data_IF_155311346545
#
_entry.id   IF_155311346545
#
_cell.length_a   1.000
_cell.length_b   1.000
_cell.length_c   1.000
_cell.angle_alpha   90.00
_cell.angle_beta   90.00
_cell.angle_gamma   90.00
#
_symmetry.space_group_name_H-M   'P 1'
#
loop_
_entity.id
_entity.type
_entity.pdbx_description
1 polymer ?
#
# COMPACT_ATOMS: atom_id res chain seq x y z
N UNK A 1 2.39 20.29 3.92
CA UNK A 1 2.20 19.16 3.28
C UNK A 1 1.24 18.21 3.73
N UNK A 2 0.11 17.30 2.96
CA UNK A 2 -0.82 16.88 2.86
C UNK A 2 -0.48 15.63 4.37
N UNK A 3 0.51 15.10 4.19
CA UNK A 3 0.88 14.15 5.25
C UNK A 3 0.73 14.38 6.71
N UNK A 4 1.40 15.65 6.80
CA UNK A 4 1.60 16.07 7.87
C UNK A 4 0.03 16.61 8.81
N UNK A 5 -0.68 16.68 8.01
CA UNK A 5 -1.74 17.13 8.10
C UNK A 5 -2.64 15.91 8.30
N UNK A 6 -3.24 14.87 7.43
CA UNK A 6 -3.42 13.60 7.86
C UNK A 6 -2.90 12.60 8.97
N UNK A 7 -1.56 13.00 9.42
CA UNK A 7 -0.93 12.41 10.80
C UNK A 7 -2.07 13.04 11.96
N UNK A 8 -1.92 14.86 11.59
CA UNK A 8 -2.61 15.62 13.12
C UNK A 8 -3.98 14.82 13.09
N UNK A 9 -4.57 14.96 12.09
CA UNK A 9 -6.04 14.40 12.23
C UNK A 9 -6.14 12.61 12.08
N UNK A 10 -5.12 12.18 12.57
CA UNK A 10 -5.21 10.87 12.66
C UNK A 10 -5.56 9.97 11.33
N UNK A 11 -5.55 10.23 10.44
CA UNK A 11 -6.32 10.23 9.32
C UNK A 11 -5.11 9.26 8.17
N UNK A 12 -4.35 8.62 8.59
CA UNK A 12 -3.37 8.26 8.68
C UNK A 12 -2.11 8.19 9.13
N UNK A 13 -0.97 7.06 9.70
CA UNK A 13 0.03 6.64 9.94
C UNK A 13 0.64 7.12 9.05
N UNK A 14 1.79 7.92 9.48
CA UNK A 14 2.97 8.53 8.50
C UNK A 14 4.31 7.83 8.82
N UNK A 15 5.09 7.23 7.86
CA UNK A 15 6.59 6.83 8.01
C UNK A 15 7.47 7.43 7.01
N UNK A 16 8.77 7.71 7.51
CA UNK A 16 9.98 8.33 6.71
C UNK A 16 11.36 7.48 6.74
N UNK A 17 11.66 7.46 5.77
CA UNK A 17 13.63 7.44 5.88
C UNK A 17 14.29 7.87 5.65
N UNK A 18 15.26 8.35 6.82
CA UNK A 18 15.50 9.18 7.12
C UNK A 18 17.52 8.81 7.17
N UNK A 19 17.95 8.67 6.07
CA UNK A 19 20.29 8.01 5.97
C UNK A 19 20.69 8.06 6.94
N UNK A 20 20.58 9.89 7.81
CA UNK A 20 21.40 10.33 8.58
C UNK A 20 20.65 10.82 9.69
N UNK A 21 19.21 10.07 9.47
CA UNK A 21 18.10 11.25 10.63
C UNK A 21 17.96 12.33 10.92
N UNK A 22 18.38 13.33 9.91
CA UNK A 22 18.34 14.59 9.38
C UNK A 22 17.48 14.33 7.40
N UNK A 23 17.93 14.03 7.02
CA UNK A 23 17.38 14.27 5.62
C UNK A 23 16.21 13.20 5.51
N UNK A 24 15.02 14.08 4.59
CA UNK A 24 14.16 12.61 4.66
C UNK A 24 14.34 12.22 2.73
N UNK A 25 15.03 10.86 2.93
CA UNK A 25 14.81 10.10 1.16
C UNK A 25 13.35 10.17 1.10
N UNK A 26 12.75 9.93 1.66
CA UNK A 26 11.17 9.66 0.96
C UNK A 26 10.15 9.35 2.30
N UNK A 27 8.85 9.20 2.07
CA UNK A 27 8.44 8.63 2.78
C UNK A 27 6.68 7.48 2.41
N UNK A 28 5.94 6.88 3.13
CA UNK A 28 4.53 6.24 2.74
C UNK A 28 3.69 6.61 4.48
N UNK A 29 2.03 6.39 3.77
CA UNK A 29 1.24 6.82 4.82
C UNK A 29 0.29 5.17 4.59
N UNK A 30 0.36 4.66 5.58
CA UNK A 30 -0.64 3.87 6.34
C UNK A 30 -1.92 4.16 6.63
N UNK A 31 -3.50 3.68 6.15
CA UNK A 31 -4.58 3.88 6.63
C UNK A 31 -5.96 2.57 6.95
N UNK A 32 -6.25 2.82 7.56
CA UNK A 32 -7.54 1.72 7.86
C UNK A 32 -7.87 1.96 6.38
N UNK A 33 -8.76 0.98 5.56
CA UNK A 33 -9.48 1.03 4.38
C UNK A 33 -10.48 -0.55 4.02
N UNK A 34 -11.69 -0.11 3.46
CA UNK A 34 -12.70 -0.99 2.94
C UNK A 34 -12.64 -1.26 1.41
N UNK A 35 -12.83 -2.20 0.97
CA UNK A 35 -13.16 -2.40 -0.25
C UNK A 35 -14.18 -3.28 -0.44
N UNK A 36 -14.67 -2.88 -1.45
CA UNK A 36 -16.20 -3.68 -2.04
C UNK A 36 -15.47 -5.22 -3.13
N UNK A 37 -16.34 -5.93 -2.72
CA UNK A 37 -15.61 -6.76 -3.65
C UNK A 37 -16.05 -7.28 -5.16
N UNK A 38 -17.52 -6.25 -5.28
CA UNK A 38 -17.64 -6.48 -6.80
C UNK A 38 -16.76 -5.64 -7.47
N UNK A 39 -15.29 -5.30 -6.72
CA UNK A 39 -14.29 -4.51 -7.69
C UNK A 39 -13.23 -5.90 -7.84
N UNK A 40 -13.03 -6.53 -6.85
CA UNK A 40 -12.43 -7.43 -7.16
C UNK A 40 -12.54 -8.76 -8.35
N UNK A 41 -11.72 -9.30 -9.01
CA UNK A 41 -11.44 -10.55 -10.07
C UNK A 41 -12.30 -11.41 -8.86
N UNK A 42 -13.24 -12.51 -10.03
CA UNK A 42 -14.11 -13.22 -9.17
C UNK A 42 -13.07 -14.51 -8.44
N UNK A 43 -11.95 -14.62 -9.18
CA UNK A 43 -11.29 -16.13 -8.81
C UNK A 43 -10.61 -15.68 -7.43
N UNK A 44 -10.56 -14.59 -7.04
CA UNK A 44 -9.29 -14.16 -6.01
C UNK A 44 -10.61 -13.75 -5.08
N UNK A 45 -12.04 -12.85 -5.29
CA UNK A 45 -12.71 -12.36 -4.62
C UNK A 45 -13.88 -14.09 -3.66
N UNK A 46 -14.05 -15.02 -4.80
CA UNK A 46 -14.76 -16.44 -4.54
C UNK A 46 -14.68 -16.78 -2.60
N UNK A 47 -13.87 -16.84 -2.38
CA UNK A 47 -13.37 -17.35 -0.68
C UNK A 47 -14.00 -16.27 0.39
N UNK A 48 -14.50 -15.11 -0.13
CA UNK A 48 -14.67 -13.93 0.38
C UNK A 48 -16.14 -13.68 0.53
N UNK A 49 -17.42 -14.26 -0.59
CA UNK A 49 -18.87 -13.79 -1.01
C UNK A 49 -19.71 -13.88 -0.13
N UNK A 50 -19.55 -14.20 1.29
CA UNK A 50 -20.68 -13.68 2.29
C UNK A 50 -20.44 -12.21 2.68
N UNK A 51 -19.07 -11.53 2.49
CA UNK A 51 -19.34 -9.71 2.48
C UNK A 51 -19.36 -9.26 1.66
N UNK A 52 -20.04 -8.35 1.73
CA UNK A 52 -20.55 -6.79 0.35
C UNK A 52 -18.58 -6.33 0.59
N UNK A 53 -18.36 -6.02 1.27
CA UNK A 53 -16.77 -5.36 1.69
C UNK A 53 -16.06 -5.85 2.18
N UNK A 54 -14.26 -5.52 2.46
CA UNK A 54 -13.54 -6.83 3.00
C UNK A 54 -12.59 -5.44 3.73
N UNK A 55 -12.12 -5.82 4.84
CA UNK A 55 -11.05 -4.45 4.92
C UNK A 55 -9.60 -4.92 4.84
N UNK A 56 -9.20 -3.73 4.64
CA UNK A 56 -7.77 -3.17 3.69
C UNK A 56 -6.89 -2.59 4.30
N UNK A 57 -5.89 -2.40 4.27
CA UNK A 57 -4.76 -1.53 4.45
C UNK A 57 -4.38 -0.92 3.24
N UNK A 58 -4.46 0.66 3.24
CA UNK A 58 -4.32 1.76 2.17
C UNK A 58 -3.13 2.17 2.39
N UNK A 59 -2.04 2.13 1.15
CA UNK A 59 -1.19 2.88 1.45
C UNK A 59 -1.50 3.85 0.51
N UNK A 60 -1.69 5.06 1.10
CA UNK A 60 -2.36 6.46 0.82
C UNK A 60 -1.23 6.96 -0.44
N UNK A 61 0.04 7.25 0.02
CA UNK A 61 0.96 7.95 -0.21
C UNK A 61 2.07 6.76 -0.34
N UNK A 62 3.32 7.05 -1.30
CA UNK A 62 4.13 6.71 -1.44
C UNK A 62 5.63 7.52 -2.14
N UNK A 63 6.39 7.84 -2.23
CA UNK A 63 6.87 8.94 -2.36
C UNK A 63 8.90 8.92 -2.04
N UNK A 64 9.46 8.86 -2.91
CA UNK A 64 11.12 9.69 -3.02
C UNK A 64 10.85 11.08 -3.34
N UNK A 65 12.26 11.28 -2.77
CA UNK A 65 12.96 12.59 -2.74
C UNK A 65 13.47 12.93 -4.10
N UNK A 66 13.67 13.35 -5.12
CA UNK A 66 14.24 13.43 -6.01
C UNK A 66 15.78 13.31 -6.11
N UNK A 67 16.00 13.64 -5.54
CA UNK A 67 17.53 14.01 -4.64
C UNK A 67 17.96 12.57 -4.57
N UNK A 68 17.06 11.30 -4.11
CA UNK A 68 17.60 10.06 -4.07
C UNK A 68 17.09 9.20 -4.96
N UNK A 69 17.16 10.01 -6.26
CA UNK A 69 16.28 9.11 -7.51
C UNK A 69 17.62 7.78 -7.87
N UNK A 70 16.94 6.26 -8.14
CA UNK A 70 17.97 5.54 -8.64
C UNK A 70 18.57 4.35 -7.68
N UNK A 71 18.41 5.14 -6.41
CA UNK A 71 18.76 4.35 -5.05
C UNK A 71 18.36 3.59 -4.60
N UNK A 72 16.72 2.75 -5.32
CA UNK A 72 16.18 1.59 -4.10
C UNK A 72 15.12 2.37 -3.28
N UNK A 73 14.84 3.30 -3.23
CA UNK A 73 14.40 3.80 -2.36
C UNK A 73 13.21 3.61 -1.73
N UNK A 74 12.20 3.77 -3.38
CA UNK A 74 10.82 3.01 -3.70
C UNK A 74 10.56 1.71 -3.10
N UNK A 75 11.08 1.14 -3.48
CA UNK A 75 11.61 -0.72 -3.18
C UNK A 75 11.76 -0.49 -1.52
N UNK A 76 12.64 -0.39 -0.72
CA UNK A 76 12.96 -0.04 0.43
C UNK A 76 11.41 0.55 1.45
N UNK A 77 10.91 1.35 0.68
CA UNK A 77 10.38 2.05 1.61
C UNK A 77 8.75 1.11 1.06
N UNK A 78 8.07 0.52 0.08
CA UNK A 78 7.71 -0.96 -0.42
C UNK A 78 7.52 -1.74 0.54
N UNK A 79 8.80 -1.95 1.06
CA UNK A 79 9.05 -3.04 1.87
C UNK A 79 8.94 -3.14 2.93
N UNK A 80 9.20 -1.86 3.97
CA UNK A 80 8.89 -1.54 5.10
C UNK A 80 7.36 -1.42 4.87
N UNK A 81 6.46 -0.77 4.37
CA UNK A 81 5.28 -0.77 4.13
C UNK A 81 4.26 -1.96 4.08
N UNK A 82 4.52 -2.92 3.70
CA UNK A 82 4.39 -4.06 3.52
C UNK A 82 4.17 -4.99 4.31
N UNK A 83 5.81 -5.25 5.29
CA UNK A 83 6.23 -5.83 6.72
C UNK A 83 4.96 -5.11 8.02
N UNK A 84 5.21 -3.97 7.61
CA UNK A 84 4.12 -3.32 8.86
C UNK A 84 2.45 -3.24 8.35
N UNK A 85 2.29 -3.70 7.58
CA UNK A 85 0.56 -4.15 6.94
C UNK A 85 0.35 -5.26 7.37
N UNK A 86 1.30 -5.75 7.21
CA UNK A 86 1.55 -7.64 7.63
C UNK A 86 1.15 -8.22 9.08
N UNK A 87 2.31 -6.95 9.81
CA UNK A 87 2.28 -7.47 11.41
C UNK A 87 1.02 -6.80 11.87
N UNK A 88 0.40 -5.18 11.35
CA UNK A 88 -0.83 -4.70 11.55
C UNK A 88 -2.25 -6.02 11.85
N UNK A 89 -1.66 -6.58 10.64
CA UNK A 89 -3.12 -7.20 10.00
C UNK A 89 -3.32 -8.54 11.16
N UNK A 90 -2.48 -8.93 12.38
CA UNK A 90 -2.56 -9.61 13.09
C UNK A 90 -3.18 -9.23 14.55
N UNK A 91 -3.70 -7.59 14.47
CA UNK A 91 -4.22 -6.98 15.54
C UNK A 91 -5.25 -6.38 15.24
N UNK A 92 -5.60 -5.65 13.95
CA UNK A 92 -6.65 -5.34 13.15
C UNK A 92 -6.87 -5.93 11.70
N UNK A 93 -7.62 -6.66 11.48
CA UNK A 93 -7.49 -7.84 10.38
C UNK A 93 -7.48 -6.49 9.03
N UNK A 94 -6.54 -7.14 8.28
CA UNK A 94 -6.94 -6.80 6.61
C UNK A 94 -6.73 -8.15 6.07
N UNK A 95 -7.63 -8.03 4.97
CA UNK A 95 -7.36 -8.98 3.87
C UNK A 95 -6.16 -8.39 2.44
N UNK A 96 -6.26 -7.31 2.57
CA UNK A 96 -5.16 -7.00 0.87
C UNK A 96 -4.62 -5.54 1.76
N UNK A 97 -3.12 -5.11 1.07
CA UNK A 97 -2.66 -3.93 0.68
C UNK A 97 -3.12 -3.16 -0.11
N UNK A 98 -4.26 -2.41 -0.32
CA UNK A 98 -4.48 -1.31 -1.74
C UNK A 98 -3.32 -0.70 -1.86
N UNK A 99 -3.52 0.33 -3.22
CA UNK A 99 -2.78 1.77 -3.44
C UNK A 99 -3.62 2.07 -4.50
N UNK A 100 -3.58 3.13 -4.78
CA UNK A 100 -4.32 4.48 -6.04
C UNK A 100 -2.66 4.80 -6.43
N UNK A 101 -2.36 4.14 -7.45
CA UNK A 101 -1.03 4.90 -8.52
C UNK A 101 -1.72 5.97 -9.25
N UNK A 102 -0.39 6.69 -9.19
CA UNK A 102 -0.69 8.28 -9.83
C UNK A 102 -0.77 8.51 -11.28
N UNK A 103 0.18 7.17 -11.87
CA UNK A 103 0.68 7.36 -13.25
C UNK A 103 0.97 5.49 -14.17
N UNK A 104 0.96 5.58 -15.13
CA UNK A 104 1.39 4.35 -15.70
C UNK A 104 3.26 4.01 -15.07
N UNK A 105 3.87 4.96 -14.47
CA UNK A 105 5.02 4.73 -14.17
C UNK A 105 4.70 3.61 -13.10
N UNK A 106 3.77 4.35 -11.90
CA UNK A 106 3.74 3.73 -10.99
C UNK A 106 3.12 2.72 -10.57
N UNK A 107 1.75 2.57 -11.69
CA UNK A 107 1.28 1.08 -12.00
C UNK A 107 2.25 -0.26 -12.35
N UNK A 108 2.99 0.09 -13.24
CA UNK A 108 4.08 -0.82 -13.33
C UNK A 108 5.10 -1.04 -11.82
N UNK A 109 5.57 0.03 -11.58
CA UNK A 109 6.39 -0.13 -10.16
C UNK A 109 5.59 -1.02 -9.24
N UNK A 110 4.56 -0.97 -8.99
CA UNK A 110 3.58 -1.72 -8.14
C UNK A 110 3.71 -3.70 -8.65
N UNK A 111 3.35 -3.46 -10.56
CA UNK A 111 2.97 -5.24 -10.48
C UNK A 111 4.63 -5.65 -9.96
N UNK A 112 5.71 -4.72 -10.53
CA UNK A 112 6.85 -5.59 -10.38
C UNK A 112 6.95 -6.28 -8.85
N UNK A 113 5.82 -5.74 -7.91
CA UNK A 113 6.11 -6.69 -6.58
C UNK A 113 4.72 -7.73 -6.95
N UNK A 114 4.15 -8.15 -7.80
CA UNK A 114 2.89 -8.46 -7.76
C UNK A 114 1.27 -8.13 -7.40
N UNK A 115 1.63 -6.89 -7.08
CA UNK A 115 0.40 -5.79 -7.29
C UNK A 115 -0.20 -6.21 -8.32
N UNK A 116 -2.08 -6.58 -8.31
CA UNK A 116 -3.03 -7.06 -9.59
C UNK A 116 -3.48 -5.71 -9.54
N UNK A 117 -4.33 -4.86 -10.96
CA UNK A 117 -5.17 -4.67 -11.01
C UNK A 117 -6.27 -4.83 -10.80
N UNK A 118 -7.11 -3.49 -10.50
CA UNK A 118 -8.80 -3.66 -10.59
C UNK A 118 -9.39 -3.74 -11.99
N UNK A 119 -10.00 -4.47 -12.43
CA UNK A 119 -10.39 -4.99 -13.92
C UNK A 119 -10.90 -3.42 -13.95
N UNK A 120 -11.82 -2.69 -13.26
CA UNK A 120 -12.80 -1.54 -13.17
C UNK A 120 -11.72 -0.13 -12.80
N UNK A 121 -10.75 -0.40 -12.63
CA UNK A 121 -10.15 0.86 -12.32
C UNK A 121 -8.71 0.70 -11.99
N UNK A 122 -7.95 0.47 -13.43
CA UNK A 122 -6.57 0.03 -14.00
C UNK A 122 -5.42 0.73 -12.81
N UNK A 123 -5.71 1.87 -12.57
CA UNK A 123 -4.98 2.77 -11.54
C UNK A 123 -5.11 2.75 -9.97
N UNK A 124 -5.94 2.06 -9.62
CA UNK A 124 -6.20 1.14 -8.41
C UNK A 124 -5.52 -0.40 -8.25
N UNK A 125 -4.68 -1.01 -7.62
CA UNK A 125 -3.77 -2.06 -7.78
C UNK A 125 -4.26 -3.01 -5.76
N UNK A 126 -3.94 -4.04 -5.71
CA UNK A 126 -4.39 -4.47 -4.25
C UNK A 126 -2.85 -5.82 -4.17
N UNK A 127 -2.58 -6.29 -3.21
CA UNK A 127 -1.51 -7.05 -2.77
C UNK A 127 -2.24 -8.53 -1.96
N UNK A 128 -3.06 -9.12 -1.83
CA UNK A 128 -3.41 -9.50 -0.51
C UNK A 128 -2.56 -10.26 0.04
N UNK A 129 -3.21 -10.22 1.47
CA UNK A 129 -1.63 -10.65 2.59
C UNK A 129 -1.38 -11.79 2.82
N UNK A 130 -2.33 -12.57 2.01
CA UNK A 130 -1.47 -14.32 2.05
C UNK A 130 -0.24 -14.16 1.33
N UNK A 131 0.01 -13.11 -0.20
CA UNK A 131 0.97 -13.11 -0.59
C UNK A 131 1.89 -12.40 -0.03
N UNK A 132 1.92 -11.25 0.83
CA UNK A 132 2.60 -10.29 1.31
C UNK A 132 3.62 -11.36 2.46
N UNK A 133 2.63 -12.87 2.91
CA UNK A 133 3.50 -13.36 3.70
C UNK A 133 4.12 -14.41 3.55
N UNK A 134 4.10 -14.52 2.18
CA UNK A 134 4.99 -15.39 1.35
C UNK A 134 6.90 -14.51 0.81
N UNK A 135 6.56 -13.08 0.92
CA UNK A 135 7.90 -12.59 0.34
C UNK A 135 8.95 -12.70 1.38
N UNK A 136 10.26 -12.82 0.87
CA UNK A 136 11.54 -13.23 1.51
C UNK A 136 11.71 -11.73 2.63
#
# INVERSE_FOLDING_TARGET
MQASQDMKKRLAAVYVLTPDGKTIAGYYTLSAYSVRLDKIPEEIGRKLTRMPEVPATLVGRLARSSAFRGQGIGEILLADALKRSLANSKHVASWTVMVDAKDANAVAFYKKYGFMEIPAKPSRLFLPMETIAKLP
#
